data_IF_757276127171
#
_entry.id   IF_757276127171
#
_cell.length_a   1.000
_cell.length_b   1.000
_cell.length_c   1.000
_cell.angle_alpha   90.00
_cell.angle_beta   90.00
_cell.angle_gamma   90.00
#
_symmetry.space_group_name_H-M   'P 1'
#
loop_
_entity.id
_entity.type
_entity.pdbx_description
1 polymer ?
#
# COMPACT_ATOMS: atom_id res chain seq x y z
N UNK A 1 35.07 -90.92 -38.84
CA UNK A 1 34.95 -90.76 -40.11
C UNK A 1 34.99 -92.16 -40.66
N UNK A 2 34.14 -92.39 -41.41
CA UNK A 2 34.25 -94.08 -42.48
C UNK A 2 33.43 -93.32 -43.99
N UNK A 3 34.46 -94.07 -44.65
CA UNK A 3 34.09 -94.18 -46.30
C UNK A 3 32.93 -95.53 -46.60
N UNK A 4 32.10 -95.57 -46.92
CA UNK A 4 31.08 -96.43 -47.11
C UNK A 4 31.03 -96.71 -48.66
N UNK A 5 31.40 -95.60 -49.40
CA UNK A 5 31.39 -95.58 -50.86
C UNK A 5 32.29 -94.79 -51.92
N UNK A 6 33.19 -95.18 -52.66
CA UNK A 6 33.36 -94.11 -53.70
C UNK A 6 32.90 -94.71 -55.48
N UNK A 7 31.98 -93.46 -56.00
CA UNK A 7 31.56 -93.39 -57.28
C UNK A 7 32.40 -92.66 -58.30
N UNK A 8 32.33 -92.78 -59.39
CA UNK A 8 32.58 -91.46 -60.36
C UNK A 8 31.53 -92.02 -62.00
N UNK A 9 32.46 -90.80 -62.62
CA UNK A 9 32.15 -91.10 -64.30
C UNK A 9 32.97 -89.94 -65.16
N UNK A 10 33.84 -90.92 -65.81
CA UNK A 10 34.77 -90.10 -66.66
C UNK A 10 35.67 -89.04 -65.79
N UNK A 11 36.58 -90.22 -65.48
CA UNK A 11 37.19 -89.20 -64.14
C UNK A 11 38.94 -89.91 -64.79
N UNK A 12 39.65 -88.99 -65.40
CA UNK A 12 41.07 -89.25 -65.92
C UNK A 12 40.98 -91.31 -67.03
N UNK A 13 41.46 -91.86 -66.07
CA UNK A 13 41.68 -93.29 -66.63
C UNK A 13 40.30 -94.19 -66.77
N UNK A 14 39.45 -93.94 -66.02
CA UNK A 14 38.11 -94.46 -65.90
C UNK A 14 37.07 -93.76 -66.74
N UNK A 15 36.80 -94.22 -67.64
CA UNK A 15 35.65 -93.47 -68.74
C UNK A 15 33.87 -94.26 -68.15
N UNK A 16 33.89 -95.37 -67.98
CA UNK A 16 32.87 -95.90 -67.39
C UNK A 16 32.32 -95.68 -66.21
N UNK A 17 30.89 -95.29 -65.92
CA UNK A 17 31.00 -95.30 -64.25
C UNK A 17 31.16 -96.59 -63.56
N UNK A 18 31.71 -96.21 -62.29
CA UNK A 18 31.82 -96.72 -61.71
C UNK A 18 31.33 -97.24 -60.40
N UNK A 19 31.57 -97.69 -59.17
CA UNK A 19 31.37 -97.52 -57.76
C UNK A 19 31.72 -98.65 -57.29
N UNK A 20 32.29 -98.54 -55.86
CA UNK A 20 32.89 -99.42 -55.23
C UNK A 20 32.25 -99.31 -53.77
N UNK A 21 31.53 -99.98 -53.24
CA UNK A 21 30.56 -100.15 -52.05
C UNK A 21 31.79 -101.04 -51.12
N UNK A 22 32.05 -100.00 -50.13
CA UNK A 22 33.03 -100.56 -48.61
C UNK A 22 32.14 -101.25 -47.80
N UNK A 23 30.84 -101.12 -47.46
CA UNK A 23 30.06 -100.95 -46.70
C UNK A 23 29.54 -102.96 -46.42
N UNK A 24 29.00 -102.76 -48.10
CA UNK A 24 28.04 -104.39 -48.36
C UNK A 24 29.06 -105.40 -49.19
N UNK A 25 29.01 -106.44 -49.12
CA UNK A 25 29.60 -107.76 -49.41
C UNK A 25 30.98 -108.33 -48.97
N UNK A 26 31.43 -108.63 -49.98
CA UNK A 26 33.06 -109.02 -49.30
C UNK A 26 33.85 -107.81 -49.18
N UNK A 27 33.96 -106.75 -49.26
CA UNK A 27 34.80 -105.56 -49.09
C UNK A 27 34.51 -105.02 -47.35
N UNK A 28 33.07 -105.22 -46.98
CA UNK A 28 33.07 -104.69 -45.84
C UNK A 28 33.40 -105.79 -44.45
N UNK A 29 33.36 -107.15 -44.59
CA UNK A 29 33.69 -107.79 -43.50
C UNK A 29 35.34 -107.85 -43.66
N UNK A 30 36.36 -107.65 -44.66
CA UNK A 30 37.42 -107.92 -44.36
C UNK A 30 38.62 -107.03 -44.04
N UNK A 31 37.97 -106.06 -43.39
CA UNK A 31 38.53 -104.75 -42.90
C UNK A 31 39.85 -104.22 -43.20
N UNK A 32 40.66 -105.26 -44.09
CA UNK A 32 41.86 -104.72 -45.14
C UNK A 32 41.45 -105.30 -46.13
N UNK A 33 42.16 -104.80 -47.25
CA UNK A 33 41.65 -104.74 -48.49
C UNK A 33 43.31 -104.56 -49.60
N UNK A 34 43.42 -104.70 -50.75
CA UNK A 34 44.19 -104.44 -51.58
C UNK A 34 43.47 -104.03 -53.06
N UNK A 35 43.95 -102.76 -53.69
CA UNK A 35 44.02 -102.41 -54.90
C UNK A 35 44.82 -102.37 -56.05
N UNK A 36 44.87 -103.89 -56.93
CA UNK A 36 45.84 -104.41 -57.82
C UNK A 36 45.37 -104.01 -59.14
N UNK A 37 46.40 -103.67 -60.11
CA UNK A 37 45.84 -103.24 -61.27
C UNK A 37 47.10 -102.90 -62.00
N UNK A 38 47.25 -102.90 -63.26
CA UNK A 38 48.99 -102.42 -64.21
C UNK A 38 48.76 -100.89 -63.88
N UNK A 39 49.90 -100.24 -63.72
CA UNK A 39 50.18 -98.80 -63.99
C UNK A 39 49.56 -98.41 -65.06
N UNK A 40 48.61 -97.29 -64.70
CA UNK A 40 47.56 -96.60 -65.96
C UNK A 40 46.22 -97.58 -65.26
N UNK A 41 45.64 -98.37 -64.91
CA UNK A 41 44.31 -98.82 -64.66
C UNK A 41 43.72 -97.85 -63.63
N UNK A 42 44.35 -96.98 -63.42
CA UNK A 42 42.81 -96.00 -62.74
C UNK A 42 43.18 -96.19 -60.72
N UNK A 43 43.86 -96.53 -60.38
CA UNK A 43 44.12 -97.20 -59.21
C UNK A 43 44.03 -95.84 -58.27
N UNK A 44 44.87 -95.00 -58.33
CA UNK A 44 45.13 -93.47 -58.20
C UNK A 44 43.73 -92.78 -58.36
N UNK A 45 43.38 -92.61 -59.17
CA UNK A 45 42.17 -92.53 -60.00
C UNK A 45 41.17 -92.48 -59.21
N UNK A 46 40.86 -93.29 -58.54
CA UNK A 46 40.03 -93.82 -57.76
C UNK A 46 40.49 -93.12 -56.07
N UNK A 47 41.05 -93.20 -55.77
CA UNK A 47 41.70 -91.94 -54.71
C UNK A 47 41.36 -90.31 -54.96
N UNK A 48 41.81 -90.55 -56.31
CA UNK A 48 41.47 -88.68 -56.65
C UNK A 48 39.80 -88.71 -56.57
N UNK A 49 38.96 -89.43 -56.75
CA UNK A 49 37.72 -89.69 -56.91
C UNK A 49 37.40 -88.93 -55.79
N UNK A 50 37.90 -89.83 -54.30
CA UNK A 50 37.78 -89.75 -52.81
C UNK A 50 37.98 -88.56 -52.38
N UNK A 51 38.89 -87.40 -53.03
CA UNK A 51 39.33 -86.15 -52.48
C UNK A 51 38.66 -85.19 -53.00
N UNK A 52 38.44 -85.50 -54.56
CA UNK A 52 38.00 -84.83 -55.22
C UNK A 52 36.10 -84.22 -55.13
N UNK A 53 35.71 -85.42 -54.73
CA UNK A 53 34.10 -85.31 -53.48
C UNK A 53 34.49 -85.00 -52.43
N UNK A 54 35.11 -84.72 -51.82
CA UNK A 54 35.22 -84.22 -50.76
C UNK A 54 35.90 -82.64 -50.66
N UNK A 55 36.73 -82.27 -51.39
CA UNK A 55 37.79 -81.11 -50.90
C UNK A 55 37.99 -80.69 -52.56
N UNK A 56 37.09 -80.60 -53.15
CA UNK A 56 37.58 -80.16 -54.54
C UNK A 56 39.09 -80.12 -55.15
N UNK A 57 39.74 -80.82 -54.53
CA UNK A 57 41.54 -80.77 -55.16
C UNK A 57 41.59 -82.09 -54.85
N UNK A 58 43.06 -82.69 -55.89
CA UNK A 58 43.47 -83.91 -55.52
C UNK A 58 45.27 -83.59 -55.27
N UNK A 59 45.59 -85.04 -54.44
CA UNK A 59 47.07 -84.78 -53.91
C UNK A 59 47.88 -84.25 -54.77
N UNK A 60 47.58 -85.25 -56.07
CA UNK A 60 48.95 -85.46 -57.10
C UNK A 60 48.84 -84.08 -58.04
N UNK A 61 47.23 -83.18 -57.75
CA UNK A 61 47.60 -81.44 -58.50
C UNK A 61 48.00 -80.35 -57.90
N UNK A 62 48.25 -80.71 -56.26
CA UNK A 62 48.61 -79.75 -55.09
C UNK A 62 49.93 -79.64 -54.84
N UNK A 63 51.11 -80.54 -55.67
CA UNK A 63 52.65 -80.34 -55.34
C UNK A 63 53.33 -79.74 -56.58
N UNK A 64 53.76 -78.68 -56.96
CA UNK A 64 55.07 -78.23 -57.07
C UNK A 64 55.21 -76.52 -57.55
N UNK A 65 55.94 -76.64 -56.65
CA UNK A 65 55.65 -74.44 -56.64
C UNK A 65 55.95 -73.47 -57.79
N UNK A 66 55.72 -72.55 -57.67
CA UNK A 66 56.21 -70.97 -58.50
C UNK A 66 56.27 -71.11 -60.01
N UNK A 67 55.84 -72.17 -60.83
CA UNK A 67 55.61 -72.24 -62.66
C UNK A 67 54.17 -73.03 -62.45
N UNK A 68 53.06 -72.51 -62.41
CA UNK A 68 51.80 -72.70 -63.33
C UNK A 68 51.95 -73.01 -64.51
N UNK A 69 52.59 -74.32 -64.97
CA UNK A 69 52.32 -74.65 -66.70
C UNK A 69 50.86 -74.69 -66.71
N UNK A 70 50.53 -73.98 -67.75
CA UNK A 70 48.70 -74.13 -68.32
C UNK A 70 48.64 -75.42 -69.71
N UNK A 71 47.99 -75.95 -69.45
CA UNK A 71 47.75 -76.88 -70.57
C UNK A 71 46.46 -76.58 -71.73
N UNK A 72 46.84 -76.88 -72.67
CA UNK A 72 45.91 -76.62 -73.91
C UNK A 72 44.72 -77.51 -73.01
N UNK A 73 43.35 -77.36 -73.39
CA UNK A 73 42.49 -78.16 -73.36
C UNK A 73 41.64 -78.14 -74.79
N UNK A 74 40.46 -77.93 -74.88
CA UNK A 74 39.47 -77.59 -76.15
C UNK A 74 39.67 -76.44 -77.14
N UNK A 75 40.44 -76.19 -77.97
CA UNK A 75 40.56 -75.04 -78.65
C UNK A 75 41.82 -74.33 -78.53
N UNK A 76 41.55 -73.02 -77.83
CA UNK A 76 42.37 -71.80 -77.62
C UNK A 76 42.56 -72.10 -75.50
N UNK A 77 41.72 -72.57 -75.28
CA UNK A 77 41.17 -72.23 -73.79
C UNK A 77 42.56 -73.12 -73.08
N UNK A 78 43.17 -72.56 -72.46
CA UNK A 78 44.54 -72.40 -71.39
C UNK A 78 43.79 -73.26 -69.74
N UNK A 79 44.10 -74.33 -69.41
CA UNK A 79 43.59 -74.80 -68.08
C UNK A 79 44.76 -74.75 -67.19
N UNK A 80 45.10 -74.06 -66.34
CA UNK A 80 46.14 -74.93 -65.62
C UNK A 80 45.90 -76.29 -64.76
N UNK A 81 47.81 -76.57 -64.64
CA UNK A 81 48.11 -77.75 -64.59
C UNK A 81 47.52 -78.70 -63.19
N UNK A 82 47.05 -77.67 -62.44
CA UNK A 82 46.65 -77.27 -60.90
C UNK A 82 45.03 -77.86 -60.83
N UNK A 83 44.32 -77.17 -61.74
CA UNK A 83 43.27 -77.28 -61.75
C UNK A 83 42.23 -78.79 -61.74
N UNK A 84 41.91 -79.30 -60.48
CA UNK A 84 41.00 -79.89 -60.38
C UNK A 84 40.02 -80.10 -61.44
N UNK A 85 39.69 -79.54 -62.21
CA UNK A 85 38.63 -79.80 -63.51
C UNK A 85 39.62 -80.56 -64.48
N UNK A 86 41.03 -80.42 -64.64
CA UNK A 86 41.77 -81.17 -65.71
C UNK A 86 41.37 -82.91 -65.25
N UNK A 87 40.93 -83.50 -63.98
CA UNK A 87 40.78 -84.41 -64.06
C UNK A 87 39.65 -85.08 -64.99
N UNK A 88 38.60 -84.24 -65.55
CA UNK A 88 37.32 -84.67 -66.15
C UNK A 88 38.39 -85.11 -68.11
N UNK A 89 37.81 -86.54 -68.24
CA UNK A 89 38.41 -87.45 -69.09
C UNK A 89 38.39 -86.46 -70.28
N UNK A 90 39.51 -86.30 -71.35
CA UNK A 90 39.52 -85.95 -73.00
C UNK A 90 38.61 -86.49 -73.61
N UNK A 91 37.27 -85.51 -74.32
CA UNK A 91 36.48 -85.91 -75.21
C UNK A 91 35.16 -86.42 -73.97
N UNK A 92 35.40 -86.12 -73.13
CA UNK A 92 33.82 -86.24 -71.98
C UNK A 92 33.25 -84.71 -71.91
N UNK A 93 31.71 -84.76 -72.42
CA UNK A 93 30.98 -83.69 -72.01
C UNK A 93 30.73 -83.46 -70.18
N UNK A 94 30.56 -84.35 -69.92
CA UNK A 94 30.60 -83.87 -68.03
C UNK A 94 31.16 -85.24 -67.36
N UNK A 95 31.19 -85.04 -66.06
CA UNK A 95 31.86 -85.95 -65.31
C UNK A 95 32.02 -85.92 -63.49
N UNK A 96 31.87 -87.00 -63.01
CA UNK A 96 31.31 -86.51 -61.27
C UNK A 96 32.26 -87.62 -60.49
N UNK A 97 32.20 -86.87 -59.10
CA UNK A 97 33.13 -87.93 -58.10
C UNK A 97 32.32 -87.66 -56.90
N UNK A 98 31.50 -89.29 -56.16
CA UNK A 98 30.95 -88.97 -55.48
C UNK A 98 31.29 -89.88 -54.39
N UNK A 99 31.05 -89.45 -53.18
CA UNK A 99 31.84 -90.36 -52.16
C UNK A 99 30.37 -90.63 -50.61
N UNK A 100 30.24 -91.48 -50.55
CA UNK A 100 29.41 -91.89 -49.20
C UNK A 100 30.02 -91.98 -47.69
N UNK A 101 29.89 -90.95 -47.25
CA UNK A 101 30.85 -91.27 -45.92
C UNK A 101 29.74 -90.91 -44.26
N UNK A 102 30.45 -92.05 -43.65
CA UNK A 102 30.11 -91.58 -41.80
C UNK A 102 31.07 -89.96 -41.06
N UNK A 103 29.87 -89.11 -41.12
CA UNK A 103 30.91 -87.87 -40.65
C UNK A 103 31.63 -88.41 -39.51
N UNK A 104 32.44 -87.37 -38.83
CA UNK A 104 32.84 -87.26 -37.49
C UNK A 104 31.39 -86.97 -35.91
N UNK A 105 30.63 -86.49 -36.68
CA UNK A 105 29.04 -86.62 -35.79
C UNK A 105 28.09 -87.85 -35.59
N UNK A 106 28.58 -88.97 -36.63
CA UNK A 106 28.31 -90.06 -36.71
C UNK A 106 27.37 -90.07 -37.53
N UNK A 107 26.34 -89.18 -38.27
CA UNK A 107 25.44 -89.33 -39.36
C UNK A 107 26.46 -89.86 -41.06
N UNK A 108 25.32 -90.10 -41.65
CA UNK A 108 25.77 -90.44 -43.28
C UNK A 108 25.81 -89.60 -44.25
N UNK A 109 26.35 -88.97 -44.88
CA UNK A 109 26.44 -88.11 -45.96
C UNK A 109 26.84 -88.99 -47.17
N UNK A 110 26.83 -87.90 -48.00
CA UNK A 110 26.72 -88.11 -49.79
C UNK A 110 26.86 -86.83 -50.25
N UNK A 111 28.95 -86.86 -50.65
CA UNK A 111 29.31 -85.44 -51.17
C UNK A 111 29.80 -85.97 -52.64
N UNK A 112 29.23 -85.34 -53.70
CA UNK A 112 29.26 -85.56 -54.95
C UNK A 112 29.81 -84.06 -55.59
N UNK A 113 30.93 -84.14 -55.99
CA UNK A 113 31.55 -83.26 -57.14
C UNK A 113 31.43 -83.65 -58.62
N UNK A 114 31.04 -82.58 -59.21
CA UNK A 114 30.79 -82.52 -60.52
C UNK A 114 31.38 -81.34 -61.57
N UNK A 115 31.56 -81.87 -62.79
CA UNK A 115 32.01 -80.50 -63.77
C UNK A 115 31.53 -81.68 -65.00
N UNK A 116 31.18 -80.06 -65.92
CA UNK A 116 30.35 -80.11 -67.07
C UNK A 116 30.88 -79.10 -68.05
N UNK A 117 31.04 -79.31 -69.59
CA UNK A 117 31.50 -78.68 -70.55
C UNK A 117 30.44 -77.78 -71.10
N UNK A 118 30.37 -76.27 -71.66
CA UNK A 118 29.51 -76.06 -71.76
C UNK A 118 28.61 -76.44 -73.12
N UNK A 119 27.05 -76.60 -73.22
CA UNK A 119 25.96 -77.17 -73.99
C UNK A 119 26.09 -78.45 -73.58
N UNK A 120 26.84 -78.93 -72.52
CA UNK A 120 27.28 -80.59 -72.16
C UNK A 120 27.72 -81.25 -73.52
N UNK A 121 28.33 -80.96 -74.32
CA UNK A 121 29.33 -81.26 -75.76
C UNK A 121 30.98 -81.55 -75.30
N UNK A 122 31.48 -82.21 -75.95
CA UNK A 122 32.93 -82.34 -75.35
C UNK A 122 33.85 -81.58 -76.17
N UNK A 123 33.25 -80.80 -77.24
CA UNK A 123 34.27 -79.66 -77.71
C UNK A 123 33.73 -78.05 -76.84
N UNK A 124 32.62 -78.03 -76.08
CA UNK A 124 32.44 -77.03 -75.10
C UNK A 124 33.64 -76.96 -74.25
N UNK A 125 34.02 -75.40 -73.40
CA UNK A 125 34.98 -74.88 -72.91
C UNK A 125 34.44 -75.68 -71.29
N UNK A 126 35.49 -75.53 -70.14
CA UNK A 126 34.96 -76.16 -69.16
C UNK A 126 34.50 -75.27 -67.92
N UNK A 127 33.25 -75.56 -67.61
CA UNK A 127 32.20 -74.97 -66.75
C UNK A 127 33.28 -74.96 -65.08
N UNK A 128 32.35 -73.74 -64.08
CA UNK A 128 32.62 -74.36 -62.43
C UNK A 128 32.23 -75.56 -62.46
N UNK A 129 32.80 -76.31 -61.68
CA UNK A 129 32.69 -77.34 -60.46
C UNK A 129 31.79 -77.03 -59.72
N UNK A 130 31.06 -77.85 -59.32
CA UNK A 130 29.94 -77.55 -58.57
C UNK A 130 30.10 -79.16 -57.53
N UNK A 131 29.74 -78.34 -56.12
CA UNK A 131 29.84 -79.83 -55.01
C UNK A 131 28.69 -79.72 -54.21
N UNK A 132 28.03 -80.63 -53.94
CA UNK A 132 26.43 -80.75 -53.47
C UNK A 132 27.11 -81.72 -52.15
N UNK A 133 26.26 -81.57 -51.09
CA UNK A 133 26.09 -82.49 -49.81
C UNK A 133 24.49 -82.90 -49.64
N UNK A 134 24.76 -84.55 -49.27
CA UNK A 134 23.58 -84.20 -48.97
C UNK A 134 23.32 -85.70 -47.22
N UNK A 135 22.65 -85.40 -46.79
CA UNK A 135 22.24 -85.91 -45.76
C UNK A 135 21.71 -87.79 -46.05
N UNK A 136 22.17 -88.63 -45.85
CA UNK A 136 21.59 -89.81 -46.25
C UNK A 136 20.61 -90.40 -44.44
N UNK A 137 19.90 -91.03 -45.21
CA UNK A 137 18.81 -91.70 -46.55
C UNK A 137 18.12 -91.05 -47.03
N UNK A 138 17.46 -89.85 -46.46
CA UNK A 138 16.61 -88.62 -46.65
C UNK A 138 16.82 -87.42 -47.82
N UNK A 139 18.45 -88.16 -48.21
CA UNK A 139 19.21 -86.70 -49.33
C UNK A 139 18.35 -85.64 -49.47
N UNK A 140 18.70 -85.15 -47.84
CA UNK A 140 18.57 -83.60 -47.48
C UNK A 140 19.46 -83.12 -47.62
N UNK A 141 19.45 -81.58 -48.71
CA UNK A 141 21.20 -80.77 -49.20
C UNK A 141 21.16 -80.39 -48.01
N UNK A 142 22.42 -80.04 -47.92
CA UNK A 142 23.26 -79.19 -46.87
C UNK A 142 24.08 -78.16 -47.37
N UNK A 143 23.93 -76.71 -47.08
CA UNK A 143 24.65 -75.80 -48.05
C UNK A 143 24.36 -75.27 -49.16
N UNK A 144 23.85 -74.43 -49.83
CA UNK A 144 23.54 -73.67 -50.75
C UNK A 144 24.47 -73.09 -51.84
N UNK A 145 25.72 -72.75 -51.21
CA UNK A 145 26.99 -72.34 -52.22
C UNK A 145 27.54 -73.40 -51.98
N UNK A 146 28.86 -73.31 -53.20
CA UNK A 146 29.78 -74.30 -53.08
C UNK A 146 30.72 -73.97 -51.61
N UNK A 147 31.49 -73.02 -51.35
CA UNK A 147 32.05 -72.75 -50.32
C UNK A 147 30.86 -73.05 -49.31
N UNK A 148 30.09 -72.59 -49.11
CA UNK A 148 29.17 -73.23 -47.44
C UNK A 148 29.22 -74.44 -47.28
N UNK A 149 29.08 -75.42 -48.42
CA UNK A 149 28.77 -76.92 -48.82
C UNK A 149 30.28 -77.12 -48.29
N UNK A 150 31.39 -76.76 -49.09
CA UNK A 150 32.86 -77.08 -48.59
C UNK A 150 32.89 -76.88 -47.38
N UNK A 151 32.92 -75.73 -47.06
CA UNK A 151 32.68 -75.37 -44.48
C UNK A 151 32.32 -76.88 -44.31
N UNK A 152 31.08 -76.96 -44.71
CA UNK A 152 30.39 -77.83 -44.18
C UNK A 152 30.91 -79.14 -44.14
N UNK A 153 31.15 -80.17 -45.38
CA UNK A 153 31.85 -81.22 -45.69
C UNK A 153 33.23 -80.74 -44.54
N UNK A 154 33.98 -80.07 -44.73
CA UNK A 154 35.67 -80.23 -43.48
C UNK A 154 34.83 -80.15 -42.26
N UNK A 155 33.75 -79.74 -41.92
CA UNK A 155 32.73 -79.85 -40.16
C UNK A 155 33.01 -81.19 -40.03
N UNK A 156 31.81 -81.86 -41.05
CA UNK A 156 31.37 -83.28 -40.87
C UNK A 156 32.66 -84.14 -41.01
N UNK A 157 33.48 -84.11 -42.07
CA UNK A 157 34.93 -84.79 -41.81
C UNK A 157 36.16 -84.84 -41.07
N UNK A 158 35.74 -83.39 -40.20
CA UNK A 158 36.31 -83.26 -38.93
C UNK A 158 37.96 -82.89 -39.48
N UNK A 159 38.03 -82.84 -40.40
CA UNK A 159 40.07 -82.31 -41.33
C UNK A 159 39.86 -81.72 -42.50
N UNK A 160 41.05 -81.15 -42.78
CA UNK A 160 41.25 -79.86 -43.41
C UNK A 160 41.62 -80.94 -44.79
N UNK A 161 41.48 -80.82 -45.71
CA UNK A 161 42.23 -81.42 -47.03
C UNK A 161 43.77 -82.04 -46.61
N UNK A 162 44.65 -80.81 -46.37
CA UNK A 162 46.01 -81.02 -45.82
C UNK A 162 46.11 -82.18 -44.52
N UNK A 163 45.43 -81.83 -43.68
CA UNK A 163 45.18 -83.21 -42.69
C UNK A 163 44.58 -84.47 -42.98
N UNK A 164 43.84 -84.40 -44.18
CA UNK A 164 43.11 -85.49 -44.73
C UNK A 164 44.24 -86.63 -45.29
N UNK A 165 44.95 -85.40 -46.42
CA UNK A 165 45.87 -86.48 -47.23
C UNK A 165 47.19 -86.67 -46.25
N UNK A 166 47.51 -86.31 -45.46
CA UNK A 166 48.61 -86.79 -44.01
C UNK A 166 48.08 -87.71 -43.12
N UNK A 167 46.75 -87.90 -42.73
CA UNK A 167 46.15 -88.86 -41.84
C UNK A 167 45.96 -89.82 -42.22
N UNK A 168 44.31 -89.48 -43.27
CA UNK A 168 43.91 -90.69 -43.44
C UNK A 168 43.94 -91.16 -45.13
N UNK A 169 44.36 -90.35 -46.03
CA UNK A 169 44.75 -90.72 -47.28
C UNK A 169 46.09 -90.04 -47.59
N UNK A 170 47.36 -91.32 -47.59
CA UNK A 170 48.42 -91.35 -47.94
C UNK A 170 48.91 -91.45 -49.54
N UNK A 171 49.11 -90.38 -49.95
CA UNK A 171 49.63 -90.21 -51.34
C UNK A 171 51.28 -91.07 -51.30
N UNK A 172 51.42 -91.42 -52.63
CA UNK A 172 52.44 -92.06 -52.87
C UNK A 172 53.59 -90.51 -52.62
N UNK A 173 54.76 -91.03 -51.52
CA UNK A 173 55.74 -89.74 -51.32
C UNK A 173 55.21 -88.47 -49.76
N UNK A 174 53.87 -88.97 -49.75
CA UNK A 174 53.31 -87.91 -48.85
C UNK A 174 53.70 -88.53 -46.83
N UNK A 175 53.71 -89.29 -46.63
CA UNK A 175 54.47 -89.70 -45.72
C UNK A 175 55.60 -89.21 -44.92
N UNK A 176 56.60 -89.18 -45.89
CA UNK A 176 57.87 -88.75 -45.73
C UNK A 176 57.37 -86.90 -45.80
N UNK A 177 57.26 -86.01 -46.09
CA UNK A 177 56.69 -84.88 -45.80
C UNK A 177 56.36 -84.72 -44.37
N UNK A 178 55.31 -85.52 -44.02
CA UNK A 178 54.80 -85.55 -42.51
C UNK A 178 55.86 -85.27 -41.30
N UNK A 179 56.93 -86.43 -42.25
CA UNK A 179 57.89 -86.53 -40.97
C UNK A 179 59.09 -85.49 -41.04
N UNK A 180 59.03 -84.45 -41.91
CA UNK A 180 59.68 -83.68 -42.58
C UNK A 180 59.16 -81.97 -42.23
N UNK A 181 58.16 -82.12 -41.66
CA UNK A 181 57.42 -80.80 -41.94
C UNK A 181 58.09 -80.21 -40.49
N UNK A 182 57.80 -78.43 -40.70
CA UNK A 182 58.08 -78.01 -39.34
C UNK A 182 57.24 -78.17 -37.73
N UNK A 183 58.31 -77.56 -37.08
CA UNK A 183 57.43 -77.88 -36.02
C UNK A 183 56.29 -77.36 -35.29
N UNK A 184 56.17 -76.18 -35.88
CA UNK A 184 54.65 -75.72 -35.74
C UNK A 184 53.51 -76.44 -36.69
N UNK A 185 53.81 -76.23 -37.76
CA UNK A 185 52.95 -77.24 -38.58
C UNK A 185 52.59 -78.66 -38.23
N UNK A 186 53.47 -79.80 -37.25
CA UNK A 186 53.31 -80.48 -36.98
C UNK A 186 52.53 -80.47 -35.52
N UNK A 187 52.71 -79.57 -34.92
CA UNK A 187 51.94 -79.04 -33.68
C UNK A 187 50.14 -78.57 -34.13
N UNK A 188 50.42 -77.82 -35.08
CA UNK A 188 48.73 -77.91 -35.62
C UNK A 188 47.98 -79.27 -36.14
N UNK A 189 48.42 -79.61 -36.80
CA UNK A 189 48.61 -81.10 -37.31
C UNK A 189 48.25 -82.13 -35.42
N UNK A 190 48.66 -82.29 -34.97
CA UNK A 190 48.60 -83.01 -33.78
C UNK A 190 47.18 -82.21 -32.82
N UNK A 191 47.65 -81.08 -32.91
CA UNK A 191 45.97 -80.09 -32.07
C UNK A 191 45.44 -80.49 -32.40
N UNK A 192 44.62 -80.48 -34.08
CA UNK A 192 43.68 -80.81 -34.22
C UNK A 192 43.29 -82.51 -34.26
N UNK A 193 43.82 -83.34 -34.17
CA UNK A 193 44.55 -84.69 -34.28
C UNK A 193 43.25 -84.92 -33.07
N UNK A 194 43.93 -84.36 -32.09
CA UNK A 194 43.99 -84.62 -30.02
C UNK A 194 42.98 -83.87 -30.13
N UNK A 195 42.26 -83.15 -30.92
CA UNK A 195 41.26 -82.34 -30.06
C UNK A 195 41.82 -81.17 -29.11
N UNK A 196 42.91 -80.60 -29.06
CA UNK A 196 43.64 -79.65 -28.10
C UNK A 196 43.58 -78.10 -28.52
N UNK A 197 42.65 -77.61 -29.35
CA UNK A 197 42.16 -76.35 -29.63
C UNK A 197 42.16 -75.38 -28.89
N UNK A 198 41.25 -76.02 -27.97
CA UNK A 198 41.65 -75.12 -26.63
C UNK A 198 42.56 -74.28 -25.99
N UNK A 199 43.93 -74.92 -26.00
CA UNK A 199 45.38 -74.71 -25.57
C UNK A 199 45.84 -73.25 -26.20
N UNK A 200 45.14 -73.40 -27.49
CA UNK A 200 46.19 -71.88 -28.35
C UNK A 200 44.65 -71.12 -28.65
N UNK A 201 43.63 -71.50 -28.00
CA UNK A 201 42.45 -70.68 -27.62
C UNK A 201 42.97 -69.20 -26.30
N UNK A 202 43.09 -70.68 -25.34
CA UNK A 202 43.76 -70.28 -24.26
C UNK A 202 44.71 -68.87 -23.85
N UNK A 203 45.98 -69.47 -24.74
CA UNK A 203 46.96 -68.74 -24.95
C UNK A 203 46.87 -67.29 -25.68
N UNK A 204 46.10 -67.23 -26.61
CA UNK A 204 45.43 -66.09 -27.39
C UNK A 204 44.50 -65.03 -26.18
N UNK A 205 44.09 -65.30 -25.58
CA UNK A 205 43.06 -64.74 -24.16
C UNK A 205 43.97 -64.23 -23.36
N UNK A 206 45.22 -65.04 -23.05
CA UNK A 206 46.29 -64.82 -21.86
C UNK A 206 46.94 -63.71 -22.21
N UNK A 207 47.65 -63.59 -23.26
CA UNK A 207 48.05 -62.41 -24.28
C UNK A 207 47.30 -61.11 -24.40
N UNK A 208 46.53 -61.29 -25.02
CA UNK A 208 45.54 -60.64 -24.88
C UNK A 208 45.15 -59.02 -23.46
N UNK A 209 45.08 -60.06 -22.45
CA UNK A 209 44.75 -59.71 -21.26
C UNK A 209 46.16 -58.96 -20.49
N UNK A 210 47.80 -59.27 -20.83
CA UNK A 210 48.24 -59.26 -20.79
C UNK A 210 48.81 -58.07 -21.41
N UNK A 211 48.37 -57.56 -22.52
CA UNK A 211 48.89 -56.68 -23.10
C UNK A 211 47.79 -55.15 -22.51
N UNK A 212 46.33 -55.49 -22.59
CA UNK A 212 45.50 -54.86 -21.42
C UNK A 212 46.28 -54.00 -20.26
N UNK A 213 46.72 -55.11 -19.47
CA UNK A 213 47.44 -54.73 -17.93
C UNK A 213 48.39 -53.87 -18.36
N UNK A 214 49.41 -54.05 -19.52
CA UNK A 214 50.62 -53.39 -19.27
C UNK A 214 49.79 -51.96 -19.92
N UNK A 215 49.15 -51.81 -21.27
CA UNK A 215 48.72 -50.29 -20.82
C UNK A 215 47.83 -49.57 -20.20
N UNK A 216 47.63 -49.73 -19.22
CA UNK A 216 46.82 -49.44 -17.84
C UNK A 216 48.37 -48.93 -16.93
N UNK A 217 48.64 -50.12 -16.66
CA UNK A 217 49.98 -49.40 -15.97
C UNK A 217 50.95 -48.36 -16.26
N UNK A 218 50.78 -48.22 -18.26
CA UNK A 218 51.91 -47.53 -19.04
C UNK A 218 50.86 -46.25 -18.85
N UNK A 219 49.59 -46.01 -18.57
CA UNK A 219 49.13 -45.21 -18.17
C UNK A 219 49.14 -44.29 -17.00
N UNK A 220 49.09 -45.10 -15.63
CA UNK A 220 49.43 -45.25 -13.86
C UNK A 220 50.69 -44.65 -14.41
N UNK A 221 51.29 -45.32 -14.50
CA UNK A 221 52.93 -44.49 -14.84
C UNK A 221 52.85 -43.59 -15.06
N UNK A 222 52.62 -43.08 -16.40
CA UNK A 222 52.79 -41.60 -17.04
C UNK A 222 51.59 -40.64 -16.31
N UNK A 223 50.92 -40.67 -15.54
CA UNK A 223 50.24 -39.91 -14.45
C UNK A 223 50.99 -39.46 -13.23
N UNK A 224 51.77 -40.48 -13.04
CA UNK A 224 52.39 -40.47 -11.65
C UNK A 224 53.54 -39.75 -12.12
N UNK A 225 54.21 -39.86 -12.85
CA UNK A 225 55.82 -38.73 -13.56
C UNK A 225 55.04 -37.50 -14.00
N UNK A 226 54.07 -37.09 -13.88
CA UNK A 226 53.29 -35.84 -14.20
C UNK A 226 52.81 -34.80 -12.49
N UNK A 227 53.11 -35.93 -11.44
CA UNK A 227 52.49 -35.46 -10.04
C UNK A 227 54.26 -35.74 -9.28
N UNK A 228 54.86 -35.04 -9.63
CA UNK A 228 56.56 -35.23 -9.12
C UNK A 228 55.86 -34.50 -7.63
N UNK A 229 56.04 -35.40 -6.59
CA UNK A 229 55.70 -34.94 -5.17
C UNK A 229 57.20 -33.93 -5.18
N UNK A 230 57.07 -32.63 -4.20
CA UNK A 230 58.31 -31.85 -4.11
C UNK A 230 59.48 -32.99 -3.18
N UNK A 231 60.31 -32.32 -3.85
CA UNK A 231 61.39 -32.76 -2.83
C UNK A 231 61.52 -32.97 -1.28
N UNK A 232 61.56 -33.80 -0.75
CA UNK A 232 61.43 -33.96 0.61
C UNK A 232 62.32 -32.69 1.75
N UNK A 233 63.26 -31.83 1.42
CA UNK A 233 63.80 -30.96 2.07
C UNK A 233 62.95 -29.89 1.57
N UNK A 234 62.48 -29.65 0.24
CA UNK A 234 61.72 -28.41 -0.15
C UNK A 234 60.71 -28.53 0.44
N UNK A 235 60.18 -29.83 0.60
CA UNK A 235 58.63 -30.18 1.21
C UNK A 235 58.94 -29.54 2.58
N UNK A 236 59.65 -29.59 3.88
CA UNK A 236 60.18 -29.75 4.99
C UNK A 236 60.29 -28.15 5.42
N UNK A 237 60.70 -27.67 4.04
CA UNK A 237 61.48 -25.98 4.59
C UNK A 237 59.78 -25.23 4.22
N UNK A 238 59.01 -25.32 3.49
CA UNK A 238 57.68 -25.04 3.27
C UNK A 238 56.65 -25.25 4.52
N UNK A 239 56.81 -26.16 4.79
CA UNK A 239 55.76 -26.78 6.08
C UNK A 239 56.82 -26.04 7.25
N UNK A 240 58.09 -25.74 7.75
CA UNK A 240 58.80 -24.78 8.66
C UNK A 240 58.25 -23.20 8.23
N UNK A 241 58.60 -23.30 7.10
CA UNK A 241 57.68 -21.38 6.81
C UNK A 241 56.46 -21.69 7.17
N UNK A 242 55.40 -22.25 6.99
CA UNK A 242 53.74 -22.29 7.22
C UNK A 242 53.98 -22.27 8.60
N UNK A 243 54.38 -23.43 9.36
CA UNK A 243 54.51 -23.28 10.49
C UNK A 243 55.00 -21.44 11.14
N UNK A 244 56.06 -21.05 10.71
CA UNK A 244 56.42 -20.03 11.06
C UNK A 244 55.22 -18.93 10.90
N UNK A 245 55.14 -18.39 9.80
CA UNK A 245 53.96 -17.97 9.07
C UNK A 245 52.71 -17.69 9.93
N UNK A 246 52.35 -18.79 10.07
CA UNK A 246 51.11 -19.06 11.13
C UNK A 246 51.17 -18.93 12.93
N UNK A 247 52.19 -18.65 12.95
CA UNK A 247 52.42 -18.42 14.53
C UNK A 247 52.44 -16.65 14.65
N UNK A 248 53.45 -16.45 13.60
CA UNK A 248 53.64 -14.85 13.18
C UNK A 248 51.98 -14.12 13.26
N UNK A 249 50.93 -14.38 12.15
CA UNK A 249 49.86 -14.49 12.05
C UNK A 249 49.16 -14.08 13.36
N UNK A 250 49.41 -15.10 14.16
CA UNK A 250 48.50 -15.21 15.38
C UNK A 250 48.96 -14.36 16.47
N UNK A 251 49.99 -14.00 16.32
CA UNK A 251 51.23 -12.68 17.27
C UNK A 251 50.32 -11.61 17.01
N UNK A 252 50.53 -11.16 15.56
CA UNK A 252 50.37 -10.08 15.20
C UNK A 252 48.29 -9.80 15.43
N UNK A 253 47.85 -11.07 15.02
CA UNK A 253 46.14 -10.95 14.88
C UNK A 253 46.11 -10.37 17.34
N UNK A 254 46.76 -11.04 17.62
CA UNK A 254 46.60 -10.66 18.83
C UNK A 254 46.92 -9.10 19.48
N UNK A 255 47.81 -9.15 18.93
CA UNK A 255 48.47 -7.43 19.05
C UNK A 255 47.28 -6.32 18.20
N UNK A 256 46.72 -6.77 17.45
CA UNK A 256 45.78 -6.06 16.70
C UNK A 256 44.56 -5.90 17.90
N UNK A 257 44.16 -7.01 17.98
CA UNK A 257 42.46 -6.64 19.41
C UNK A 257 43.57 -6.49 20.31
N UNK A 258 44.51 -6.13 21.03
CA UNK A 258 44.69 -5.30 22.33
C UNK A 258 45.14 -3.49 21.25
N UNK A 259 45.50 -3.39 20.54
CA UNK A 259 45.98 -1.96 20.14
C UNK A 259 44.02 -1.41 19.60
N UNK A 260 43.10 -2.20 19.12
CA UNK A 260 41.83 -2.33 18.90
C UNK A 260 40.98 -1.87 20.10
N UNK A 261 40.92 -2.78 21.43
CA UNK A 261 40.44 -2.48 22.39
C UNK A 261 41.20 -1.32 23.08
N UNK A 262 42.33 -1.07 23.23
CA UNK A 262 43.17 0.81 23.38
C UNK A 262 42.42 1.52 22.83
N UNK A 263 42.38 1.64 21.47
CA UNK A 263 41.87 3.05 20.54
C UNK A 263 40.27 2.78 21.39
N UNK A 264 39.75 1.85 21.15
CA UNK A 264 38.06 1.81 21.42
C UNK A 264 38.11 2.62 23.28
N UNK A 265 38.96 2.28 24.01
CA UNK A 265 39.16 3.25 25.67
C UNK A 265 39.25 4.39 25.01
N UNK A 266 40.56 4.81 24.15
CA UNK A 266 40.34 6.10 24.05
C UNK A 266 39.58 7.21 23.58
N UNK A 267 38.40 6.29 22.56
CA UNK A 267 37.52 7.12 21.99
C UNK A 267 36.19 7.35 23.11
N UNK A 268 36.21 6.26 24.17
CA UNK A 268 35.13 6.15 25.22
C UNK A 268 35.74 7.41 26.30
N UNK A 269 36.54 7.28 26.26
CA UNK A 269 37.40 8.25 27.41
C UNK A 269 37.19 9.98 26.63
N UNK A 270 37.77 10.05 25.63
CA UNK A 270 37.43 11.42 24.77
C UNK A 270 35.88 12.09 24.99
N UNK A 271 34.80 10.72 24.63
CA UNK A 271 33.72 11.00 24.45
C UNK A 271 32.55 11.27 26.06
N UNK A 272 33.46 10.43 27.20
CA UNK A 272 32.98 10.67 28.59
C UNK A 272 33.53 12.23 29.06
N UNK A 273 34.87 12.57 28.69
CA UNK A 273 35.57 13.63 28.70
C UNK A 273 34.26 14.96 27.94
N UNK A 274 34.09 14.91 26.80
CA UNK A 274 33.09 16.05 26.50
C UNK A 274 31.39 16.10 27.23
N UNK A 275 31.06 14.94 27.21
CA UNK A 275 30.28 15.17 28.24
C UNK A 275 29.75 15.36 29.92
N UNK A 276 31.19 15.27 30.53
CA UNK A 276 30.97 16.23 31.73
C UNK A 276 31.24 17.71 31.59
N UNK A 277 32.35 17.72 30.30
CA UNK A 277 32.60 19.71 30.02
C UNK A 277 30.85 20.00 29.63
N UNK A 278 30.15 19.23 29.07
CA UNK A 278 28.70 20.05 28.71
C UNK A 278 28.13 19.52 29.77
N UNK A 279 28.05 18.69 30.70
CA UNK A 279 27.39 18.58 31.76
C UNK A 279 27.71 20.27 33.06
N UNK A 280 29.09 20.36 33.14
CA UNK A 280 29.57 21.39 33.96
C UNK A 280 28.52 22.86 33.34
N UNK A 281 28.73 22.93 31.89
CA UNK A 281 28.44 24.09 31.46
C UNK A 281 27.08 24.41 31.48
N UNK A 282 25.84 23.10 31.30
CA UNK A 282 24.72 23.41 31.62
C UNK A 282 24.74 23.73 32.84
N UNK A 283 24.81 22.89 34.04
CA UNK A 283 25.36 23.21 35.27
C UNK A 283 25.32 24.55 35.81
N UNK A 284 26.65 25.02 35.26
CA UNK A 284 26.75 26.86 35.12
C UNK A 284 25.54 27.59 34.67
N UNK A 285 25.27 27.45 33.61
CA UNK A 285 24.00 28.03 33.04
C UNK A 285 22.68 27.65 33.74
N UNK A 286 22.72 26.62 34.23
CA UNK A 286 21.19 26.58 35.10
C UNK A 286 21.79 27.35 36.75
N UNK A 287 22.62 27.69 37.03
CA UNK A 287 23.19 28.15 38.62
C UNK A 287 23.11 29.93 38.16
N UNK A 288 23.28 29.79 36.81
CA UNK A 288 23.14 31.40 36.23
C UNK A 288 22.09 32.19 35.93
N UNK A 289 20.89 31.09 35.56
CA UNK A 289 19.58 31.39 35.71
C UNK A 289 18.46 31.40 36.52
N UNK A 290 19.26 30.85 37.65
CA UNK A 290 18.75 30.46 39.21
C UNK A 290 18.53 31.73 39.34
N UNK A 291 20.06 32.32 39.51
CA UNK A 291 20.79 33.69 40.37
C UNK A 291 19.85 34.87 39.31
N UNK A 292 19.52 35.05 38.29
CA UNK A 292 19.16 35.70 37.56
C UNK A 292 17.49 35.70 37.69
N UNK A 293 16.89 34.66 38.19
CA UNK A 293 15.36 34.77 38.52
C UNK A 293 15.93 35.53 40.38
N UNK A 294 16.36 35.58 40.61
CA UNK A 294 16.54 35.84 42.12
C UNK A 294 15.37 37.47 42.32
N UNK A 295 15.73 38.62 41.59
CA UNK A 295 14.69 39.58 41.71
C UNK A 295 13.22 39.24 41.47
N UNK A 296 12.87 38.60 40.70
CA UNK A 296 11.55 38.26 40.38
C UNK A 296 11.28 37.36 41.36
N UNK A 297 11.85 36.19 42.10
CA UNK A 297 11.88 35.56 43.62
C UNK A 297 11.15 36.62 44.03
N UNK A 298 12.10 37.05 44.85
CA UNK A 298 12.19 38.38 45.77
C UNK A 298 10.74 39.25 46.17
N UNK A 299 10.42 39.52 44.54
CA UNK A 299 9.15 40.63 44.46
C UNK A 299 8.00 39.54 44.04
N UNK A 300 7.69 38.47 43.76
CA UNK A 300 6.63 37.98 44.13
C UNK A 300 7.03 37.14 45.89
N UNK A 301 7.25 37.01 46.32
CA UNK A 301 7.39 36.84 47.95
C UNK A 301 7.07 38.32 48.90
N UNK A 302 7.44 39.29 48.02
CA UNK A 302 6.69 40.33 48.63
C UNK A 302 5.19 40.55 48.08
N UNK A 303 4.75 40.32 47.07
CA UNK A 303 3.56 40.50 46.28
C UNK A 303 3.03 39.43 47.22
N UNK A 304 3.02 38.22 47.39
CA UNK A 304 2.17 37.20 48.04
C UNK A 304 2.31 37.54 49.93
N UNK A 305 3.59 38.51 50.36
CA UNK A 305 3.03 38.89 51.71
C UNK A 305 2.36 40.04 51.92
N UNK A 306 2.23 40.90 50.81
CA UNK A 306 1.25 41.85 50.60
C UNK A 306 -0.32 41.59 50.41
N UNK A 307 -0.66 40.99 49.80
CA UNK A 307 -1.54 40.40 49.23
C UNK A 307 -3.03 40.15 50.69
N UNK A 308 -2.38 39.83 51.90
CA UNK A 308 -3.46 39.95 53.12
C UNK A 308 -4.16 41.41 52.94
N UNK A 309 -2.96 42.16 52.76
CA UNK A 309 -3.67 43.57 53.27
C UNK A 309 -4.21 43.99 51.90
N UNK A 310 -4.52 43.68 50.83
CA UNK A 310 -5.23 43.85 50.05
C UNK A 310 -6.93 44.48 50.45
N UNK A 311 -7.64 43.29 51.07
CA UNK A 311 -8.95 43.33 51.60
C UNK A 311 -8.86 44.60 52.99
N UNK A 312 -7.98 44.65 53.24
CA UNK A 312 -7.60 45.55 54.69
C UNK A 312 -7.79 46.52 54.18
N UNK A 313 -7.24 47.30 52.65
CA UNK A 313 -7.18 48.77 51.92
C UNK A 313 -8.02 48.73 51.53
N UNK A 314 -9.01 48.03 50.57
CA UNK A 314 -10.45 48.21 50.28
C UNK A 314 -11.41 48.64 51.04
N UNK A 315 -10.94 47.91 52.50
CA UNK A 315 -12.06 48.45 53.31
C UNK A 315 -11.81 49.52 53.94
N UNK A 316 -10.37 49.93 54.17
CA UNK A 316 -10.29 51.04 54.51
C UNK A 316 -11.14 52.40 53.59
N UNK A 317 -10.40 52.14 52.47
CA UNK A 317 -10.93 52.90 51.22
C UNK A 317 -12.87 52.44 51.44
N UNK A 318 -13.30 52.20 51.43
CA UNK A 318 -14.91 52.37 51.57
C UNK A 318 -15.23 52.95 53.01
N UNK A 319 -14.54 52.60 53.81
CA UNK A 319 -14.70 53.47 55.72
C UNK A 319 -14.49 54.96 55.52
N UNK A 320 -13.38 55.33 54.77
CA UNK A 320 -12.91 56.45 54.27
C UNK A 320 -14.25 57.13 53.37
N UNK A 321 -14.43 56.62 52.86
CA UNK A 321 -15.99 57.25 51.87
C UNK A 321 -17.34 57.08 52.69
N UNK A 322 -17.72 56.64 53.57
CA UNK A 322 -18.93 56.48 54.60
C UNK A 322 -18.36 57.43 55.74
N UNK A 323 -17.59 57.62 55.83
CA UNK A 323 -16.91 58.60 56.87
C UNK A 323 -17.51 60.14 56.15
N UNK A 324 -16.99 60.03 55.21
CA UNK A 324 -17.03 61.41 54.20
C UNK A 324 -18.81 61.54 53.84
N UNK A 325 -19.57 60.89 53.64
CA UNK A 325 -20.59 60.75 53.38
C UNK A 325 -21.74 60.98 54.80
N UNK A 326 -21.02 60.44 56.00
CA UNK A 326 -21.55 60.24 57.44
C UNK A 326 -21.30 62.69 57.64
N UNK A 327 -20.00 62.72 57.25
CA UNK A 327 -19.50 64.16 57.56
C UNK A 327 -20.51 65.05 56.89
N UNK A 328 -20.69 64.95 56.07
CA UNK A 328 -21.41 65.48 54.36
C UNK A 328 -22.87 65.50 55.04
N UNK A 329 -23.60 64.38 55.67
CA UNK A 329 -24.58 64.43 56.47
C UNK A 329 -24.98 65.07 57.73
N UNK A 330 -24.12 65.36 58.52
CA UNK A 330 -23.78 65.86 59.92
C UNK A 330 -23.46 67.54 59.48
N UNK A 331 -22.91 67.95 58.67
CA UNK A 331 -22.48 69.45 58.18
C UNK A 331 -24.23 69.83 57.79
N UNK A 332 -25.03 69.11 57.00
CA UNK A 332 -26.47 69.11 56.22
C UNK A 332 -27.14 69.22 57.44
N UNK A 333 -27.30 68.22 58.63
CA UNK A 333 -28.02 68.49 59.58
C UNK A 333 -27.73 69.76 60.54
N UNK A 334 -26.86 69.65 60.70
CA UNK A 334 -26.03 71.40 61.10
C UNK A 334 -26.82 72.47 60.48
N UNK A 335 -26.08 72.72 59.56
CA UNK A 335 -26.91 73.65 58.78
C UNK A 335 -28.77 73.83 58.86
N UNK A 336 -29.57 72.37 58.71
CA UNK A 336 -30.54 72.62 59.22
C UNK A 336 -31.30 72.98 60.17
N UNK A 337 -30.86 72.57 61.60
CA UNK A 337 -31.00 73.21 63.15
C UNK A 337 -30.42 74.45 63.02
N UNK A 338 -29.66 75.07 62.48
CA UNK A 338 -28.52 76.35 62.32
C UNK A 338 -30.67 77.44 61.82
N UNK A 339 -30.78 76.68 60.49
CA UNK A 339 -31.95 77.72 59.96
C UNK A 339 -32.93 77.33 60.90
N UNK A 340 -33.38 76.72 61.80
CA UNK A 340 -34.53 76.03 61.96
C UNK A 340 -34.44 77.02 63.65
N UNK A 341 -33.14 76.91 64.37
CA UNK A 341 -33.21 77.64 65.88
C UNK A 341 -32.93 79.50 65.09
N UNK A 342 -33.09 80.05 63.78
CA UNK A 342 -32.83 81.18 63.49
C UNK A 342 -34.63 81.56 63.23
N UNK A 343 -35.24 80.24 62.40
CA UNK A 343 -36.65 80.38 62.50
C UNK A 343 -37.35 80.49 63.74
N UNK A 344 -37.02 80.35 64.39
CA UNK A 344 -37.95 79.91 66.06
C UNK A 344 -37.50 80.97 66.68
N UNK A 345 -36.73 81.41 66.99
CA UNK A 345 -36.21 83.37 67.73
C UNK A 345 -36.80 84.01 66.47
N UNK A 346 -37.02 83.75 65.00
CA UNK A 346 -37.97 85.32 64.95
C UNK A 346 -39.53 84.71 65.35
N UNK A 347 -39.85 83.74 65.17
CA UNK A 347 -41.05 83.77 65.83
C UNK A 347 -41.33 83.91 67.20
N UNK A 348 -40.38 83.46 68.11
CA UNK A 348 -40.30 83.83 69.53
C UNK A 348 -40.03 85.36 69.34
N UNK A 349 -39.49 86.16 68.64
CA UNK A 349 -39.12 87.83 68.73
C UNK A 349 -40.72 88.34 68.01
N UNK A 350 -41.81 87.67 67.12
CA UNK A 350 -42.68 88.39 66.36
C UNK A 350 -43.67 88.01 67.63
N UNK A 351 -43.94 87.02 68.79
CA UNK A 351 -44.54 86.30 69.31
C UNK A 351 -44.74 87.80 70.70
N UNK A 352 -43.37 88.47 71.06
CA UNK A 352 -43.22 89.68 71.90
C UNK A 352 -43.66 90.86 71.40
N UNK A 353 -42.99 91.42 70.29
CA UNK A 353 -43.60 91.92 69.73
C UNK A 353 -45.06 92.20 69.80
N UNK A 354 -46.18 91.20 69.76
CA UNK A 354 -47.39 91.29 69.26
C UNK A 354 -48.30 91.14 70.43
N UNK A 355 -47.35 90.79 71.76
CA UNK A 355 -47.69 91.07 73.17
C UNK A 355 -47.62 92.86 73.33
N UNK A 356 -46.70 93.13 73.23
CA UNK A 356 -46.28 94.46 73.66
C UNK A 356 -47.46 95.05 72.89
N UNK A 357 -47.84 95.25 71.34
CA UNK A 357 -48.49 95.81 70.92
C UNK A 357 -49.98 95.77 71.77
N UNK A 358 -50.27 94.48 72.00
CA UNK A 358 -51.53 94.29 73.06
C UNK A 358 -51.54 95.34 74.00
N UNK A 359 -50.50 95.54 74.84
CA UNK A 359 -50.55 96.04 76.11
C UNK A 359 -50.56 97.25 76.31
N UNK A 360 -50.05 98.01 75.29
CA UNK A 360 -49.86 99.10 74.76
C UNK A 360 -51.55 99.47 74.10
N UNK A 361 -51.56 98.49 73.20
CA UNK A 361 -53.56 98.99 72.88
C UNK A 361 -54.25 99.40 74.33
N UNK A 362 -54.02 98.05 74.95
CA UNK A 362 -54.69 98.04 76.56
C UNK A 362 -55.14 99.50 77.34
N UNK A 363 -53.38 99.60 76.99
CA UNK A 363 -52.71 100.88 77.78
C UNK A 363 -54.14 102.29 77.43
N UNK A 364 -53.44 102.58 76.15
CA UNK A 364 -54.35 103.64 75.41
C UNK A 364 -56.29 103.61 75.36
N UNK A 365 -56.80 102.13 75.76
CA UNK A 365 -57.63 102.15 75.73
C UNK A 365 -58.31 102.34 77.82
N UNK A 366 -57.36 102.23 78.53
CA UNK A 366 -58.02 102.66 80.16
C UNK A 366 -57.40 104.42 80.05
N UNK A 367 -56.52 104.46 79.32
CA UNK A 367 -56.42 106.23 79.11
C UNK A 367 -57.18 107.14 78.62
N UNK A 368 -58.01 106.31 77.77
CA UNK A 368 -59.02 107.21 76.95
C UNK A 368 -60.67 106.72 77.75
N UNK A 369 -60.55 106.45 78.60
CA UNK A 369 -61.50 105.92 79.58
C UNK A 369 -61.98 107.27 80.30
N UNK A 370 -61.48 107.73 81.41
CA UNK A 370 -62.26 108.76 81.63
C UNK A 370 -62.28 109.85 81.03
N UNK A 371 -61.62 110.34 79.65
CA UNK A 371 -61.64 111.03 78.63
C UNK A 371 -63.23 110.90 78.04
N UNK A 372 -63.78 109.24 78.02
CA UNK A 372 -64.80 109.12 77.18
C UNK A 372 -66.20 109.85 78.31
N UNK A 373 -65.74 108.96 79.59
CA UNK A 373 -66.85 109.66 81.08
C UNK A 373 -66.86 110.91 81.09
N UNK A 374 -65.99 111.78 80.91
CA UNK A 374 -65.75 113.08 80.84
C UNK A 374 -67.21 113.42 79.25
N UNK A 375 -66.79 113.29 78.22
CA UNK A 375 -67.77 113.37 77.20
C UNK A 375 -68.72 112.79 77.70
N UNK A 376 -69.58 111.58 78.16
CA UNK A 376 -70.60 111.50 78.14
C UNK A 376 -71.44 112.30 79.38
N UNK A 377 -70.55 112.75 80.32
CA UNK A 377 -70.89 114.04 81.46
C UNK A 377 -71.55 115.43 80.40
N UNK A 378 -70.50 115.62 79.87
CA UNK A 378 -70.63 116.67 79.26
C UNK A 378 -72.42 116.72 78.15
N UNK A 379 -72.33 115.13 77.07
CA UNK A 379 -73.20 115.17 76.50
C UNK A 379 -74.71 115.59 77.12
N UNK A 380 -74.94 114.81 78.67
CA UNK A 380 -75.67 114.88 79.44
C UNK A 380 -76.02 116.79 80.15
N UNK A 381 -74.84 117.19 80.23
CA UNK A 381 -75.35 118.66 80.13
C UNK A 381 -76.24 119.36 79.13
N UNK A 382 -75.35 119.12 77.96
CA UNK A 382 -76.16 119.61 76.65
C UNK A 382 -77.47 118.83 76.03
N UNK A 383 -77.71 117.98 76.54
CA UNK A 383 -79.15 117.69 76.81
C UNK A 383 -80.40 118.26 77.44
N UNK A 384 -79.59 118.57 78.88
CA UNK A 384 -80.10 119.56 79.90
C UNK A 384 -80.53 121.05 79.43
N UNK A 385 -79.84 121.47 78.88
CA UNK A 385 -79.24 123.01 78.19
C UNK A 385 -80.32 122.91 77.10
N UNK A 386 -80.59 122.03 76.18
CA UNK A 386 -81.45 121.85 75.29
C UNK A 386 -82.78 122.03 75.21
N UNK A 387 -83.21 121.19 76.36
CA UNK A 387 -84.31 120.96 76.43
C UNK A 387 -84.61 122.28 77.22
N UNK A 388 -83.91 122.81 78.14
CA UNK A 388 -84.31 124.72 78.66
C UNK A 388 -84.52 125.93 77.56
N UNK A 389 -83.56 125.35 76.75
CA UNK A 389 -83.50 126.19 75.33
C UNK A 389 -84.58 126.19 74.73
N UNK A 390 -85.00 125.07 74.53
CA UNK A 390 -86.43 124.41 73.43
C UNK A 390 -87.92 125.57 73.95
N UNK A 391 -88.21 125.39 75.86
CA UNK A 391 -89.28 125.46 76.14
C UNK A 391 -89.09 127.72 76.14
N UNK A 392 -87.62 127.80 76.04
CA UNK A 392 -87.60 129.30 76.16
C UNK A 392 -88.23 129.68 74.67
N UNK A 393 -87.82 129.30 73.40
CA UNK A 393 -87.78 129.79 72.27
C UNK A 393 -89.23 129.52 71.90
N UNK A 394 -90.31 128.43 72.26
CA UNK A 394 -91.51 128.25 72.23
C UNK A 394 -92.08 129.27 72.85
N UNK A 395 -91.94 130.13 73.83
CA UNK A 395 -92.35 131.51 74.14
C UNK A 395 -92.00 132.72 73.43
N UNK A 396 -90.65 132.58 72.65
CA UNK A 396 -90.78 133.70 71.82
C UNK A 396 -91.25 133.80 70.68
N UNK A 397 -91.56 132.99 69.83
CA UNK A 397 -92.17 132.30 68.39
C UNK A 397 -93.48 132.84 68.97
N UNK A 398 -94.52 132.51 70.18
CA UNK A 398 -95.56 132.92 70.58
C UNK A 398 -95.75 134.00 70.48
N UNK A 399 -94.75 135.03 71.08
CA UNK A 399 -95.40 136.44 71.28
C UNK A 399 -94.96 137.39 69.73
N UNK A 400 -93.62 136.92 69.02
CA UNK A 400 -93.51 137.18 67.55
C UNK A 400 -94.85 137.14 66.74
N UNK A 401 -94.98 135.89 66.83
CA UNK A 401 -96.53 135.57 65.76
C UNK A 401 -98.02 136.52 66.09
N UNK A 402 -98.14 137.13 67.63
CA UNK A 402 -98.95 137.99 67.86
C UNK A 402 -98.61 139.32 67.94
N UNK A 403 -97.38 139.85 67.63
CA UNK A 403 -96.84 141.16 67.66
C UNK A 403 -97.07 141.63 65.76
N UNK A 404 -96.68 140.15 64.77
CA UNK A 404 -96.87 140.18 63.13
C UNK A 404 -98.35 140.72 62.95
N UNK A 405 -99.20 139.96 63.61
CA UNK A 405 -100.97 140.18 63.55
C UNK A 405 -101.41 141.08 64.31
N UNK A 406 -100.76 142.17 65.11
CA UNK A 406 -101.18 143.60 65.34
C UNK A 406 -100.38 144.62 64.42
N UNK A 407 -99.24 144.60 63.82
CA UNK A 407 -98.94 145.26 62.88
C UNK A 407 -99.78 145.77 61.74
N UNK A 408 -100.15 144.00 61.12
CA UNK A 408 -100.95 143.77 60.07
C UNK A 408 -102.55 144.97 60.20
N UNK A 409 -103.25 144.49 61.00
CA UNK A 409 -103.98 145.42 61.67
C UNK A 409 -103.75 146.81 61.43
N UNK A 410 -102.99 147.29 62.11
CA UNK A 410 -102.99 148.35 62.13
C UNK A 410 -102.29 149.74 60.35
N UNK A 411 -101.79 148.48 59.90
CA UNK A 411 -101.60 148.95 58.54
C UNK A 411 -102.75 148.76 57.10
N UNK A 412 -103.79 147.61 57.33
CA UNK A 412 -105.00 147.50 57.36
C UNK A 412 -105.80 148.87 57.39
N UNK A 413 -105.74 149.47 58.55
CA UNK A 413 -106.70 150.53 58.85
C UNK A 413 -106.12 152.01 58.58
N UNK A 414 -105.04 151.91 58.39
CA UNK A 414 -104.28 153.13 58.09
C UNK A 414 -104.92 153.56 56.41
N UNK A 415 -104.89 152.37 55.59
CA UNK A 415 -105.17 152.40 54.32
C UNK A 415 -106.64 152.89 53.96
N UNK A 416 -107.69 151.90 54.90
CA UNK A 416 -109.18 152.45 54.42
C UNK A 416 -109.32 154.04 55.19
N UNK A 417 -108.85 154.62 55.98
CA UNK A 417 -108.97 155.82 55.97
C UNK A 417 -108.37 157.24 55.10
N UNK A 418 -107.17 156.86 54.32
CA UNK A 418 -106.67 157.47 52.91
C UNK A 418 -107.84 157.50 51.96
N UNK A 419 -108.23 156.44 51.38
CA UNK A 419 -109.51 156.13 50.67
C UNK A 419 -110.81 157.20 50.65
N UNK A 420 -111.09 157.06 51.66
CA UNK A 420 -112.29 158.18 52.70
C UNK A 420 -112.20 159.02 52.59
N UNK A 421 -111.25 159.95 52.59
CA UNK A 421 -110.75 161.39 52.34
C UNK A 421 -110.94 161.92 51.12
N UNK A 422 -109.99 161.01 50.61
CA UNK A 422 -110.32 161.15 48.70
C UNK A 422 -111.81 161.55 48.14
N UNK A 423 -113.03 160.52 48.63
CA UNK A 423 -113.58 160.37 48.35
C UNK A 423 -115.27 161.85 48.65
N UNK A 424 -114.68 161.82 50.23
CA UNK A 424 -114.75 163.40 50.50
C UNK A 424 -114.76 164.57 49.38
N UNK A 425 -113.51 164.46 49.34
CA UNK A 425 -113.20 165.85 48.21
C UNK A 425 -113.41 165.69 47.29
N UNK A 426 -114.12 164.42 46.47
CA UNK A 426 -115.03 164.89 45.32
C UNK A 426 -116.40 164.87 45.34
N UNK A 427 -117.08 164.71 46.32
CA UNK A 427 -118.14 165.27 46.65
C UNK A 427 -118.33 166.30 46.61
N UNK A 428 -117.68 167.30 47.69
CA UNK A 428 -117.49 168.66 48.24
C UNK A 428 -117.38 169.37 46.59
N UNK A 429 -116.49 168.64 45.72
CA UNK A 429 -116.41 169.64 44.64
C UNK A 429 -117.72 169.52 43.24
N UNK A 430 -118.33 168.45 43.49
CA UNK A 430 -119.29 168.47 43.03
C UNK A 430 -120.68 168.94 43.28
N UNK A 431 -120.64 169.14 44.69
CA UNK A 431 -122.17 170.12 45.35
C UNK A 431 -121.67 171.68 44.91
N UNK A 432 -120.33 172.04 44.45
CA UNK A 432 -119.95 173.84 44.29
C UNK A 432 -120.24 173.39 42.50
N UNK A 433 -120.60 172.64 42.04
CA UNK A 433 -120.72 172.50 40.63
C UNK A 433 -122.14 172.72 40.37
N UNK A 434 -123.11 172.29 41.13
CA UNK A 434 -124.03 172.36 41.15
C UNK A 434 -125.29 173.24 41.87
N UNK A 435 -124.22 174.55 42.20
CA UNK A 435 -125.20 176.03 43.24
C UNK A 435 -126.50 176.51 42.70
N UNK A 436 -126.68 175.84 41.34
CA UNK A 436 -128.26 177.06 40.96
C UNK A 436 -129.05 176.27 40.91
N UNK A 437 -128.85 174.58 41.87
CA UNK A 437 -130.02 173.83 41.62
C UNK A 437 -130.57 173.41 43.39
N UNK A 438 -129.61 173.94 44.04
CA UNK A 438 -129.95 174.04 45.76
C UNK A 438 -131.38 174.19 45.58
N UNK A 439 -132.15 175.30 45.42
CA UNK A 439 -133.49 175.49 45.41
C UNK A 439 -134.45 174.27 45.38
N UNK A 440 -134.17 173.44 44.99
CA UNK A 440 -134.75 172.27 44.37
C UNK A 440 -134.35 170.92 45.51
N UNK A 441 -133.52 170.84 45.86
CA UNK A 441 -133.09 169.59 46.81
C UNK A 441 -134.09 169.55 48.49
N UNK A 442 -133.86 171.23 48.96
CA UNK A 442 -134.72 171.47 50.27
C UNK A 442 -136.11 171.55 50.13
N UNK A 443 -136.83 171.94 49.24
CA UNK A 443 -138.61 171.70 48.96
C UNK A 443 -138.79 170.13 48.25
N UNK A 444 -137.85 169.37 48.11
CA UNK A 444 -138.10 168.10 47.44
C UNK A 444 -139.59 167.24 47.79
N UNK A 445 -138.96 167.40 49.69
CA UNK A 445 -140.30 166.39 50.03
C UNK A 445 -141.91 167.30 50.19
N UNK A 446 -141.93 168.56 49.72
CA UNK A 446 -142.93 169.45 49.84
C UNK A 446 -143.25 169.19 47.66
N UNK A 447 -142.49 169.15 47.09
CA UNK A 447 -142.80 168.91 45.62
C UNK A 447 -143.04 167.71 45.32
N UNK A 448 -142.79 166.52 45.98
CA UNK A 448 -143.45 165.26 46.10
C UNK A 448 -144.36 165.10 46.70
N UNK A 449 -145.28 165.75 47.77
CA UNK A 449 -146.73 166.53 48.33
C UNK A 449 -147.42 166.50 47.16
N UNK A 450 -147.13 167.72 46.74
CA UNK A 450 -147.77 168.30 45.54
C UNK A 450 -147.76 167.93 43.95
N UNK A 451 -146.68 167.03 43.66
CA UNK A 451 -146.98 166.49 41.97
C UNK A 451 -147.90 165.25 42.66
N UNK A 452 -147.95 164.42 43.56
CA UNK A 452 -148.43 163.03 43.85
C UNK A 452 -149.59 163.72 44.52
N UNK A 453 -150.08 165.26 44.57
CA UNK A 453 -151.58 165.36 44.70
C UNK A 453 -152.53 165.90 43.24
N UNK A 454 -151.28 166.26 42.25
CA UNK A 454 -152.18 166.70 41.19
C UNK A 454 -151.75 165.26 40.28
N UNK A 455 -150.97 164.15 40.41
CA UNK A 455 -150.85 163.21 39.31
C UNK A 455 -152.23 162.89 39.70
N UNK A 456 -153.17 162.67 40.47
CA UNK A 456 -154.62 161.79 40.97
C UNK A 456 -155.77 162.67 40.83
N UNK A 457 -155.76 164.28 40.70
CA UNK A 457 -156.89 165.57 40.41
C UNK A 457 -156.27 166.03 38.60
N UNK A 458 -155.77 164.84 37.79
CA UNK A 458 -155.85 165.30 36.45
C UNK A 458 -155.60 163.89 35.59
N UNK A 459 -155.85 162.69 35.99
CA UNK A 459 -156.48 161.62 35.45
C UNK A 459 -158.08 161.43 35.67
N UNK A 460 -158.87 162.08 35.62
CA UNK A 460 -159.94 162.05 35.41
C UNK A 460 -160.82 160.17 35.13
#
# INVERSE_FOLDING_TARGET
MKILRIGGKNLASLAAEFSVDFENGTLGSAGLFAICGPTGAGKSTLLDALCLALYDATPRLLKTGRNASTLPDVGSDMVSTYDPRTLLRRGAAEGYAEVDFVGSDGQRYRSRWSVRRAYSKATGGLQASSITLHKLPELAAIGRKKNETMQEIVQRVGLTFEQFTRAVLLAQNEFSAFLKSDEGERGELLETLTGTTVYTTLSKRAFERYKLEQGKLQTLSARLSDQVPLDPEARAALEAHLVTGTAQLSALEARKQELDAHWRWHQEDARLAAHVTDGETALAAARAAHAEAEPRRQHLALTEAVQPARALLAERARLEEENRKLADQVSAARQYAERTGTKAADAAAGIAAAQDALAKAEAEQRDAAPLLDQAKALDAQIGALATAGGKVQAEVRHVEEQMAEAVENLTGMSSRRAALVERQAERTRWFEAHAGEQALSQQWARWEKVLGQAAAAMQD
#
